data_IF_384117006762
#
_entry.id   IF_384117006762
#
_cell.length_a   1.000
_cell.length_b   1.000
_cell.length_c   1.000
_cell.angle_alpha   90.00
_cell.angle_beta   90.00
_cell.angle_gamma   90.00
#
_symmetry.space_group_name_H-M   'P 1'
#
loop_
_entity.id
_entity.type
_entity.pdbx_description
1 polymer ?
#
# COMPACT_ATOMS: atom_id res chain seq x y z
N UNK A 1 -19.71 -34.38 -29.53
CA UNK A 1 -19.70 -33.97 -28.27
C UNK A 1 -18.62 -32.32 -27.72
N UNK A 2 -19.31 -31.48 -27.10
CA UNK A 2 -18.75 -30.39 -26.86
C UNK A 2 -17.33 -30.49 -26.24
N UNK A 3 -16.28 -29.79 -26.23
CA UNK A 3 -14.88 -30.21 -25.57
C UNK A 3 -15.23 -29.66 -24.24
N UNK A 4 -14.67 -31.10 -23.29
CA UNK A 4 -15.00 -30.61 -21.70
C UNK A 4 -14.12 -29.68 -20.90
N UNK A 5 -14.65 -28.49 -20.33
CA UNK A 5 -13.84 -27.63 -20.09
C UNK A 5 -12.60 -27.85 -19.17
N UNK A 6 -11.91 -27.47 -19.66
CA UNK A 6 -10.35 -28.01 -18.40
C UNK A 6 -10.80 -27.87 -16.91
N UNK A 7 -9.86 -28.65 -16.57
CA UNK A 7 -9.99 -28.55 -14.99
C UNK A 7 -9.20 -27.31 -14.39
N UNK A 8 -9.65 -26.79 -12.83
CA UNK A 8 -8.54 -25.97 -12.29
C UNK A 8 -7.40 -26.85 -11.74
N UNK A 9 -5.79 -25.94 -12.02
CA UNK A 9 -4.87 -26.39 -11.35
C UNK A 9 -4.63 -25.51 -10.39
N UNK A 10 -3.33 -25.91 -9.82
CA UNK A 10 -2.52 -24.73 -9.17
C UNK A 10 -2.27 -23.83 -10.17
N UNK A 11 -1.63 -24.21 -10.94
CA UNK A 11 -1.01 -23.31 -12.10
C UNK A 11 -2.17 -21.90 -12.44
N UNK A 12 -3.46 -22.32 -12.26
CA UNK A 12 -4.11 -20.95 -12.35
C UNK A 12 -4.27 -19.80 -11.21
N UNK A 13 -3.24 -20.50 -10.28
CA UNK A 13 -3.50 -19.63 -9.18
C UNK A 13 -2.88 -18.42 -9.80
N UNK A 14 -1.99 -18.26 -10.13
CA UNK A 14 -0.91 -17.47 -11.43
C UNK A 14 -1.63 -16.62 -12.04
N UNK A 15 -3.11 -17.22 -12.79
CA UNK A 15 -3.78 -16.41 -13.47
C UNK A 15 -4.46 -15.44 -12.87
N UNK A 16 -4.76 -15.12 -11.25
CA UNK A 16 -6.15 -14.85 -10.87
C UNK A 16 -5.10 -13.34 -10.64
N UNK A 17 -6.15 -12.11 -11.26
CA UNK A 17 -6.11 -10.46 -10.98
C UNK A 17 -7.03 -10.36 -10.06
N UNK A 18 -6.47 -9.86 -9.06
CA UNK A 18 -7.93 -9.58 -7.92
C UNK A 18 -7.62 -8.14 -7.90
N UNK A 19 -8.60 -7.66 -8.05
CA UNK A 19 -9.13 -6.24 -7.82
C UNK A 19 -9.67 -5.41 -6.61
N UNK A 20 -9.00 -4.43 -5.93
CA UNK A 20 -9.50 -3.93 -5.10
C UNK A 20 -9.32 -2.37 -5.04
N UNK A 21 -10.14 -1.83 -4.17
CA UNK A 21 -9.84 -0.22 -3.54
C UNK A 21 -10.25 0.40 -4.89
N UNK A 22 -11.31 0.30 -5.66
CA UNK A 22 -12.05 1.13 -6.44
C UNK A 22 -12.54 2.69 -6.49
N UNK A 23 -11.51 4.03 -6.90
CA UNK A 23 -11.91 5.49 -6.42
C UNK A 23 -12.25 5.77 -7.73
N UNK A 24 -13.89 6.36 -7.73
CA UNK A 24 -14.13 7.76 -8.71
C UNK A 24 -13.19 8.78 -8.98
N UNK A 25 -12.85 9.65 -9.95
CA UNK A 25 -11.96 10.35 -10.06
C UNK A 25 -13.25 11.64 -9.86
N UNK A 26 -12.86 12.78 -9.46
CA UNK A 26 -13.76 13.88 -9.00
C UNK A 26 -14.38 14.41 -10.16
N UNK A 27 -14.06 14.61 -11.26
CA UNK A 27 -14.94 14.62 -12.23
C UNK A 27 -16.02 13.37 -12.60
N UNK A 28 -15.73 12.42 -12.41
CA UNK A 28 -16.47 11.32 -12.48
C UNK A 28 -16.42 10.63 -14.33
N UNK A 29 -15.15 10.98 -14.53
CA UNK A 29 -14.39 10.28 -15.99
C UNK A 29 -13.86 9.42 -15.90
N UNK A 30 -13.08 8.83 -14.86
CA UNK A 30 -12.62 8.11 -14.71
C UNK A 30 -12.57 6.68 -13.19
N UNK A 31 -11.93 5.83 -12.93
CA UNK A 31 -12.14 4.78 -12.20
C UNK A 31 -10.47 4.78 -11.90
N UNK A 32 -9.47 5.08 -10.40
CA UNK A 32 -8.45 4.28 -10.58
C UNK A 32 -8.80 2.66 -9.18
N UNK A 33 -7.91 1.56 -9.52
CA UNK A 33 -7.88 0.70 -8.97
C UNK A 33 -6.69 0.37 -8.86
N UNK A 34 -6.51 -1.01 -7.76
CA UNK A 34 -5.74 -1.72 -7.28
C UNK A 34 -5.70 -2.98 -8.39
N UNK A 35 -4.71 -3.10 -8.97
CA UNK A 35 -4.71 -5.24 -9.24
C UNK A 35 -3.46 -5.40 -9.24
N UNK A 36 -3.85 -6.60 -8.30
CA UNK A 36 -2.76 -7.36 -7.61
C UNK A 36 -2.47 -8.90 -8.29
N UNK A 37 -1.37 -9.46 -8.64
CA UNK A 37 -1.00 -10.17 -9.20
C UNK A 37 -0.05 -11.39 -8.11
N UNK A 38 0.13 -12.85 -8.80
CA UNK A 38 1.34 -13.56 -7.76
C UNK A 38 2.00 -13.55 -9.55
N UNK A 39 3.20 -13.37 -8.76
CA UNK A 39 4.32 -13.50 -9.67
C UNK A 39 4.72 -15.18 -9.83
N UNK A 40 4.56 -15.92 -11.32
CA UNK A 40 4.90 -17.10 -11.37
C UNK A 40 6.73 -17.62 -10.73
N UNK A 41 7.34 -16.56 -11.14
CA UNK A 41 8.35 -17.21 -10.48
C UNK A 41 9.50 -17.42 -9.44
N UNK A 42 8.95 -15.73 -8.58
CA UNK A 42 9.19 -15.59 -7.35
C UNK A 42 7.57 -15.77 -6.19
N UNK A 43 6.64 -16.15 -6.28
CA UNK A 43 5.63 -17.02 -5.42
C UNK A 43 5.17 -15.39 -4.92
N UNK A 44 5.66 -13.91 -5.14
CA UNK A 44 5.52 -13.19 -4.23
C UNK A 44 4.07 -12.54 -5.15
N UNK A 45 3.36 -11.77 -4.51
CA UNK A 45 2.30 -10.69 -4.80
C UNK A 45 2.87 -9.50 -5.38
N UNK A 46 2.44 -9.05 -6.15
CA UNK A 46 2.65 -7.48 -6.12
C UNK A 46 1.43 -6.86 -6.75
N UNK A 47 1.25 -5.61 -6.29
CA UNK A 47 0.35 -4.79 -7.13
C UNK A 47 0.32 -3.17 -7.68
N UNK A 48 -0.32 -3.19 -8.95
CA UNK A 48 -0.18 -1.45 -9.10
C UNK A 48 -1.74 -0.98 -9.56
N UNK A 49 -1.49 0.43 -9.48
CA UNK A 49 -2.74 1.12 -9.86
C UNK A 49 -2.45 0.88 -11.35
N UNK A 50 -4.64 0.87 -11.76
CA UNK A 50 -4.93 1.17 -12.52
C UNK A 50 -5.86 2.45 -13.04
N UNK A 51 -6.07 2.45 -14.69
CA UNK A 51 -6.81 3.67 -14.80
C UNK A 51 -7.94 2.68 -15.57
N UNK A 52 -8.87 3.49 -15.32
CA UNK A 52 -10.02 3.28 -16.73
C UNK A 52 -10.80 4.42 -17.06
N UNK A 53 -11.56 4.46 -18.23
CA UNK A 53 -12.94 5.51 -18.14
C UNK A 53 -14.04 4.82 -17.68
N UNK A 54 -14.43 5.67 -17.23
CA UNK A 54 -16.23 5.53 -16.49
C UNK A 54 -17.08 4.78 -18.32
N UNK A 55 -16.94 6.17 -19.00
CA UNK A 55 -17.39 5.48 -20.58
C UNK A 55 -17.35 4.37 -21.23
N UNK A 56 -16.91 4.33 -22.11
CA UNK A 56 -16.41 3.44 -23.35
C UNK A 56 -15.05 3.82 -23.24
N UNK A 57 -13.81 2.75 -23.36
CA UNK A 57 -12.70 2.75 -22.99
C UNK A 57 -11.81 1.17 -22.66
N UNK A 58 -11.05 1.20 -22.79
CA UNK A 58 -10.00 0.10 -22.03
C UNK A 58 -8.98 0.76 -20.84
N UNK A 59 -9.08 0.23 -19.66
CA UNK A 59 -7.94 -0.11 -18.77
C UNK A 59 -6.58 -0.10 -19.30
N UNK A 60 -5.69 1.25 -18.70
CA UNK A 60 -4.55 1.00 -19.11
C UNK A 60 -4.13 1.33 -17.44
N UNK A 61 -2.58 0.66 -17.62
CA UNK A 61 -1.47 0.48 -16.11
C UNK A 61 -1.22 1.64 -15.85
N UNK A 62 -1.30 2.15 -14.50
CA UNK A 62 -0.89 3.19 -13.59
C UNK A 62 0.41 3.54 -13.40
N UNK A 63 0.48 2.43 -12.69
CA UNK A 63 1.83 1.89 -12.07
C UNK A 63 2.78 1.03 -12.70
N UNK A 64 4.29 0.66 -12.26
CA UNK A 64 4.69 -0.17 -13.14
C UNK A 64 5.86 -0.59 -11.80
N UNK A 65 6.21 -2.29 -11.69
CA UNK A 65 7.14 -2.94 -11.16
C UNK A 65 6.60 -3.98 -10.19
N UNK A 66 7.98 -4.02 -9.64
CA UNK A 66 7.81 -5.55 -8.69
C UNK A 66 8.14 -4.57 -7.57
N UNK A 67 6.56 -4.24 -6.61
CA UNK A 67 6.24 -3.40 -5.75
C UNK A 67 4.99 -3.54 -5.50
N UNK A 68 4.44 -3.22 -4.24
CA UNK A 68 2.97 -3.22 -4.42
C UNK A 68 2.58 -1.76 -3.93
N UNK A 69 1.83 -1.37 -4.78
CA UNK A 69 0.62 0.09 -4.92
C UNK A 69 -0.49 -0.02 -4.47
N UNK A 70 -0.55 0.75 -3.03
CA UNK A 70 -2.25 0.53 -2.70
C UNK A 70 -2.46 2.07 -2.18
N UNK A 71 -4.09 1.74 -1.76
CA UNK A 71 -4.97 3.07 -1.65
C UNK A 71 -4.57 3.99 -2.30
N UNK A 72 -5.01 4.03 -3.56
CA UNK A 72 -5.02 5.25 -4.44
C UNK A 72 -6.15 6.26 -3.94
N UNK A 73 -5.85 7.55 -3.91
CA UNK A 73 -6.90 8.96 -3.78
C UNK A 73 -6.43 9.58 -4.41
N UNK A 74 -7.48 10.25 -5.23
CA UNK A 74 -7.71 11.04 -6.54
C UNK A 74 -7.29 12.41 -5.62
N UNK A 75 -6.30 13.47 -5.98
CA UNK A 75 -6.32 14.78 -5.36
C UNK A 75 -7.57 15.12 -5.79
N UNK A 76 -8.24 16.59 -4.77
CA UNK A 76 -10.10 17.20 -4.83
C UNK A 76 -9.76 17.75 -6.41
N UNK A 77 -8.88 18.58 -7.02
CA UNK A 77 -8.70 18.83 -8.61
C UNK A 77 -8.51 17.72 -9.73
N UNK A 78 -8.30 16.45 -9.30
CA UNK A 78 -8.61 15.37 -10.28
C UNK A 78 -6.96 15.18 -11.09
N UNK A 79 -6.02 16.13 -10.43
CA UNK A 79 -4.94 16.33 -11.20
C UNK A 79 -3.73 15.12 -10.73
N UNK A 80 -3.92 14.55 -9.58
CA UNK A 80 -2.92 13.46 -9.16
C UNK A 80 -3.63 12.76 -8.46
N UNK A 81 -2.85 11.82 -8.24
CA UNK A 81 -3.42 10.31 -7.51
C UNK A 81 -2.01 10.25 -6.41
N UNK A 82 -2.49 10.06 -4.90
CA UNK A 82 -1.87 10.07 -4.05
C UNK A 82 -1.80 8.44 -3.45
N UNK A 83 -0.94 7.60 -3.20
CA UNK A 83 -1.14 6.48 -3.03
C UNK A 83 -0.07 5.99 -2.04
N UNK A 84 -0.47 5.02 -1.33
CA UNK A 84 0.93 3.71 -0.90
C UNK A 84 1.79 2.81 -1.52
N UNK A 85 3.33 2.92 -1.52
CA UNK A 85 4.23 2.16 -2.16
C UNK A 85 5.00 1.94 -1.10
N UNK A 86 5.28 0.62 -1.46
CA UNK A 86 6.85 -0.05 -0.66
C UNK A 86 8.19 -0.23 -1.50
N UNK A 87 7.86 0.84 -2.54
CA UNK A 87 8.94 0.71 -3.84
C UNK A 87 10.20 1.59 -3.29
N UNK A 88 10.96 0.88 -3.13
CA UNK A 88 12.36 1.37 -2.58
C UNK A 88 12.83 0.20 -1.58
N UNK A 89 12.04 0.02 -0.19
CA UNK A 89 12.21 -0.69 0.62
C UNK A 89 10.73 -1.90 0.88
N UNK A 90 11.31 -3.15 0.35
CA UNK A 90 9.98 -3.93 0.45
C UNK A 90 9.20 -4.37 1.71
N UNK A 91 8.12 -3.65 1.98
CA UNK A 91 7.64 -3.97 3.06
C UNK A 91 7.64 -2.52 3.79
N UNK A 92 8.19 -1.57 3.47
CA UNK A 92 8.29 -0.29 3.68
C UNK A 92 7.67 0.93 3.14
N UNK A 93 6.47 1.07 3.68
CA UNK A 93 5.45 1.64 2.39
C UNK A 93 5.81 2.85 2.69
N UNK A 94 5.70 3.97 1.95
CA UNK A 94 5.76 5.49 1.90
C UNK A 94 4.49 6.00 1.07
N UNK A 95 4.01 7.47 1.18
CA UNK A 95 3.35 8.35 0.35
C UNK A 95 3.86 8.39 -0.59
N UNK A 96 3.18 8.10 -2.01
CA UNK A 96 3.59 8.74 -3.25
C UNK A 96 2.63 9.57 -3.87
N UNK A 97 3.04 10.57 -5.21
CA UNK A 97 1.87 11.30 -5.62
C UNK A 97 2.51 11.10 -6.71
N UNK A 98 1.82 10.93 -7.70
CA UNK A 98 1.73 10.89 -9.14
C UNK A 98 1.09 11.60 -10.32
N UNK A 99 1.03 12.60 -11.08
CA UNK A 99 0.07 13.28 -12.00
C UNK A 99 -1.00 12.19 -13.26
N UNK A 100 -1.78 12.67 -13.23
CA UNK A 100 -2.80 11.92 -13.58
C UNK A 100 -2.71 11.40 -15.43
N UNK A 101 -1.54 12.48 -15.89
CA UNK A 101 -1.08 11.79 -17.28
C UNK A 101 0.06 11.30 -17.27
N UNK A 102 0.34 10.70 -16.16
CA UNK A 102 1.56 9.76 -16.09
C UNK A 102 3.05 10.26 -15.52
N UNK A 103 4.02 10.00 -15.98
CA UNK A 103 5.44 10.80 -15.29
C UNK A 103 6.07 9.84 -14.15
N UNK A 104 7.23 9.89 -13.53
CA UNK A 104 7.25 9.86 -12.42
C UNK A 104 6.56 10.10 -11.56
N UNK A 105 6.36 8.79 -10.25
CA UNK A 105 5.63 9.20 -8.72
C UNK A 105 7.13 9.97 -7.69
N UNK A 106 6.75 10.78 -6.96
CA UNK A 106 7.45 11.51 -6.19
C UNK A 106 7.44 11.55 -5.04
N UNK A 107 7.80 10.62 -3.85
CA UNK A 107 8.09 10.55 -2.74
C UNK A 107 7.42 11.54 -1.97
N UNK A 108 6.39 11.47 -1.18
CA UNK A 108 6.07 12.55 -0.25
C UNK A 108 6.13 12.60 1.41
N UNK A 109 6.77 11.59 1.52
CA UNK A 109 7.07 10.51 2.92
C UNK A 109 8.30 10.04 2.98
N UNK A 110 9.44 10.21 4.18
CA UNK A 110 10.49 8.72 4.21
C UNK A 110 10.50 8.51 5.76
N UNK A 111 9.02 7.62 6.29
CA UNK A 111 8.86 7.62 7.37
C UNK A 111 9.05 6.18 7.97
N UNK A 112 9.74 5.61 8.99
CA UNK A 112 9.63 4.31 9.32
C UNK A 112 8.32 4.37 10.38
N UNK A 113 7.45 3.24 10.36
CA UNK A 113 6.59 2.51 10.72
C UNK A 113 5.21 1.95 9.66
N UNK A 114 4.25 1.91 10.24
CA UNK A 114 3.22 1.86 9.67
C UNK A 114 2.21 2.46 9.13
N UNK A 115 1.96 2.63 7.73
CA UNK A 115 0.43 3.70 7.47
C UNK A 115 -0.48 2.67 7.54
N UNK A 116 -1.88 3.37 7.69
CA UNK A 116 -2.98 3.29 7.95
C UNK A 116 -4.24 4.00 6.70
N UNK A 117 -5.43 4.18 6.90
CA UNK A 117 -5.83 5.14 6.19
C UNK A 117 -4.84 6.57 5.60
N UNK A 118 -5.24 6.81 4.24
CA UNK A 118 -4.61 7.94 3.44
C UNK A 118 -6.17 8.73 3.12
N UNK A 119 -6.53 10.01 3.31
CA UNK A 119 -7.16 11.02 2.54
C UNK A 119 -6.77 12.20 2.19
N UNK A 120 -6.71 12.49 0.72
CA UNK A 120 -7.19 14.31 0.74
C UNK A 120 -7.49 15.19 1.69
N UNK A 121 -7.25 16.39 1.81
CA UNK A 121 -7.61 17.70 2.51
C UNK A 121 -8.72 18.28 1.71
N UNK A 122 -9.70 18.68 1.85
CA UNK A 122 -10.58 19.35 0.53
C UNK A 122 -10.10 20.27 -0.20
N UNK A 123 -9.34 20.83 0.26
CA UNK A 123 -8.41 21.79 -0.15
C UNK A 123 -7.14 21.29 -1.44
N UNK A 124 -6.88 20.14 -1.17
CA UNK A 124 -6.14 19.65 -2.13
C UNK A 124 -4.52 20.20 -1.21
N UNK A 125 -4.39 20.86 -0.74
CA UNK A 125 -3.25 21.23 -0.55
C UNK A 125 -2.72 20.15 0.46
N UNK A 126 -3.16 19.34 1.23
CA UNK A 126 -2.21 18.65 2.52
C UNK A 126 -3.09 17.13 2.22
N UNK A 127 -2.50 16.26 2.68
CA UNK A 127 -3.06 14.43 2.56
C UNK A 127 -2.99 14.67 4.09
N UNK A 128 -3.78 13.99 5.04
CA UNK A 128 -4.38 13.53 6.04
C UNK A 128 -4.01 12.15 6.00
N UNK A 129 -3.26 11.27 6.95
CA UNK A 129 -3.09 10.03 7.07
C UNK A 129 -3.15 9.65 8.56
N UNK A 130 -3.35 8.46 8.18
CA UNK A 130 -3.14 7.37 10.08
C UNK A 130 -1.43 6.88 9.89
N UNK A 131 -0.80 6.98 11.45
CA UNK A 131 0.90 6.80 11.07
C UNK A 131 0.89 5.82 12.28
N UNK A 132 1.18 4.69 12.52
CA UNK A 132 2.35 4.51 13.65
C UNK A 132 3.46 4.26 13.54
N UNK A 133 4.49 5.08 13.81
CA UNK A 133 5.90 5.38 13.89
C UNK A 133 6.29 3.69 14.67
N UNK A 134 7.21 3.35 14.48
CA UNK A 134 8.44 2.06 14.84
C UNK A 134 8.52 2.60 15.85
N UNK A 135 8.34 1.37 17.12
CA UNK A 135 9.16 1.34 17.98
C UNK A 135 10.40 1.59 18.15
N UNK A 136 11.27 2.41 18.76
CA UNK A 136 11.93 3.04 19.10
C UNK A 136 13.30 1.70 19.15
N UNK A 137 12.85 0.70 20.12
CA UNK A 137 13.87 -0.64 20.75
C UNK A 137 13.95 -1.60 19.33
N UNK A 138 12.42 -1.20 18.35
CA UNK A 138 12.76 -2.35 17.14
C UNK A 138 13.58 -1.67 16.00
N UNK A 139 13.64 -0.29 16.25
CA UNK A 139 14.80 0.51 14.99
C UNK A 139 16.20 -0.06 15.92
N UNK A 140 16.33 0.27 16.94
CA UNK A 140 18.08 -0.11 17.59
C UNK A 140 17.81 -1.60 17.62
N UNK A 141 17.11 -2.19 17.52
CA UNK A 141 17.12 -3.81 17.27
C UNK A 141 17.64 -3.93 15.67
N UNK A 142 17.40 -2.94 15.05
CA UNK A 142 17.61 -3.28 13.53
C UNK A 142 19.09 -2.81 12.99
N UNK A 143 19.36 -1.94 13.76
CA UNK A 143 20.73 -0.92 13.59
C UNK A 143 21.89 -2.02 13.91
N UNK A 144 21.61 -2.32 15.30
CA UNK A 144 22.40 -3.47 16.77
C UNK A 144 22.60 -4.90 15.83
N UNK A 145 23.90 -5.53 15.37
CA UNK A 145 23.76 -7.01 14.73
C UNK A 145 23.74 -7.80 16.04
N UNK A 146 23.64 -7.55 17.15
CA UNK A 146 24.12 -8.26 18.38
C UNK A 146 22.74 -8.43 19.04
N UNK A 147 22.26 -7.54 18.94
CA UNK A 147 20.14 -7.34 19.50
C UNK A 147 20.04 -7.70 18.20
N UNK A 148 20.09 -7.58 16.95
CA UNK A 148 19.17 -8.05 16.14
C UNK A 148 19.23 -9.91 16.22
N UNK A 149 20.57 -10.42 16.37
CA UNK A 149 21.09 -11.62 16.84
C UNK A 149 20.03 -12.40 17.35
N UNK A 150 20.28 -11.81 18.78
CA UNK A 150 19.63 -12.10 20.37
C UNK A 150 18.02 -11.93 19.81
N UNK A 151 17.56 -11.26 19.18
CA UNK A 151 15.87 -11.14 18.75
C UNK A 151 15.31 -10.27 20.28
N UNK A 152 13.72 -10.31 20.78
CA UNK A 152 13.11 -9.96 21.71
C UNK A 152 13.48 -11.05 23.01
N UNK A 153 14.40 -10.46 23.77
CA UNK A 153 14.49 -11.99 25.18
C UNK A 153 13.80 -11.50 26.54
N UNK A 154 13.54 -9.93 26.40
CA UNK A 154 12.05 -9.73 27.85
C UNK A 154 11.29 -8.37 26.80
N UNK A 155 10.20 -8.27 27.46
CA UNK A 155 9.14 -7.43 27.22
C UNK A 155 8.91 -6.96 28.45
N UNK A 156 8.24 -5.32 28.51
CA UNK A 156 8.19 -4.73 29.29
C UNK A 156 6.85 -3.67 29.04
N UNK A 157 5.73 -4.68 29.89
CA UNK A 157 4.31 -4.54 29.32
C UNK A 157 4.16 -3.32 30.42
N UNK A 158 3.76 -1.93 29.55
CA UNK A 158 3.31 -0.86 30.64
C UNK A 158 1.28 -0.47 30.19
N UNK A 159 1.12 -1.43 29.63
CA UNK A 159 -0.45 -1.83 29.12
C UNK A 159 -1.11 -2.84 29.24
N UNK A 160 -2.69 -2.41 29.77
CA UNK A 160 -3.26 -3.78 29.74
C UNK A 160 -3.34 -4.24 27.98
N UNK A 161 -3.89 -3.64 27.15
CA UNK A 161 -3.98 -4.04 25.62
C UNK A 161 -2.63 -4.15 24.88
N UNK A 162 -1.91 -5.33 25.34
CA UNK A 162 -0.60 -5.55 25.07
C UNK A 162 -0.41 -6.98 23.45
N UNK A 163 -1.98 -7.61 23.96
CA UNK A 163 -1.79 -8.26 22.58
C UNK A 163 -2.91 -8.44 22.28
N UNK A 164 -3.29 -9.05 21.08
CA UNK A 164 -4.23 -9.41 20.01
C UNK A 164 -4.17 -10.64 19.39
N UNK A 165 -5.66 -11.00 19.25
CA UNK A 165 -5.42 -12.90 18.44
C UNK A 165 -4.99 -12.54 16.76
N UNK A 166 -4.19 -13.32 16.29
CA UNK A 166 -3.74 -13.02 14.57
C UNK A 166 -2.76 -12.18 15.06
N UNK A 167 -2.57 -10.92 15.30
CA UNK A 167 -1.43 -9.88 14.87
C UNK A 167 -0.38 -10.10 16.25
N UNK A 168 -0.43 -10.75 17.55
CA UNK A 168 0.28 -10.94 18.60
C UNK A 168 0.76 -9.99 19.37
N UNK A 169 1.77 -9.60 19.99
CA UNK A 169 2.20 -8.36 20.78
C UNK A 169 2.10 -6.79 19.72
N UNK A 170 1.28 -6.11 20.20
CA UNK A 170 1.14 -4.66 19.59
C UNK A 170 2.12 -3.48 20.10
N UNK A 171 2.47 -2.88 19.28
CA UNK A 171 3.92 -2.06 19.10
C UNK A 171 3.23 -0.98 20.71
N UNK A 172 4.31 -0.52 20.75
CA UNK A 172 4.24 0.25 22.17
C UNK A 172 3.39 1.70 21.10
N UNK A 173 4.27 2.15 20.54
CA UNK A 173 4.15 3.42 19.42
C UNK A 173 2.65 3.13 19.52
N UNK A 174 2.02 4.59 19.01
CA UNK A 174 -0.07 4.74 18.56
C UNK A 174 0.16 4.78 17.40
N UNK A 175 -1.57 4.43 16.56
CA UNK A 175 -2.08 5.49 15.87
C UNK A 175 -2.42 6.57 16.12
N UNK A 176 -1.80 7.23 14.88
CA UNK A 176 -1.80 8.68 15.42
C UNK A 176 -2.65 9.36 14.27
N UNK A 177 -2.93 10.58 13.98
CA UNK A 177 -3.70 10.75 12.43
C UNK A 177 -2.38 11.94 12.24
N UNK A 178 -1.70 12.35 10.89
CA UNK A 178 -0.52 13.15 10.64
C UNK A 178 -1.46 13.91 9.43
N UNK A 179 -0.27 15.11 9.31
CA UNK A 179 -0.78 15.75 8.45
C UNK A 179 0.77 16.00 7.20
N UNK A 180 0.48 16.24 5.66
CA UNK A 180 1.62 16.55 5.11
C UNK A 180 0.92 16.86 4.06
N UNK A 181 1.73 18.42 3.88
CA UNK A 181 1.44 19.36 2.76
C UNK A 181 1.92 18.11 1.31
N UNK A 182 1.29 18.27 0.68
CA UNK A 182 1.51 18.06 -0.80
C UNK A 182 1.93 18.65 -2.14
#
# INVERSE_FOLDING_TARGET
MPPSKPLITAAHLYRFQLLTDCMLSPDGVHVVYVLQRVDRRTEKKYSNLWLVPTGSGRPRQFTFGSHTDMQPRWSPDGRAIAFLSDRGTAGQFQIFSMPLHGGEARPLTALHGSFGQLSWAPSGRQLVFEFQKQDADAAERERDAHKKKLGVVARHIKRLSYKMDGAGFLPNERWHIWLLDA
#
